data_IF_718022036595
#
_entry.id   IF_718022036595
#
_cell.length_a   1.000
_cell.length_b   1.000
_cell.length_c   1.000
_cell.angle_alpha   90.00
_cell.angle_beta   90.00
_cell.angle_gamma   90.00
#
_symmetry.space_group_name_H-M   'P 1'
#
loop_
_entity.id
_entity.type
_entity.pdbx_description
1 polymer ?
#
# COMPACT_ATOMS: atom_id res chain seq x y z
N UNK A 1 22.74 -35.52 -29.11
CA UNK A 1 22.33 -34.36 -29.72
C UNK A 1 23.17 -33.48 -29.18
N UNK A 2 23.67 -32.49 -30.09
CA UNK A 2 24.52 -31.54 -29.67
C UNK A 2 23.64 -30.73 -28.83
N UNK A 3 24.20 -29.73 -28.09
CA UNK A 3 24.14 -28.32 -26.96
C UNK A 3 23.32 -27.64 -27.72
N UNK A 4 23.49 -27.13 -28.93
CA UNK A 4 22.85 -26.48 -29.83
C UNK A 4 21.84 -27.07 -30.25
N UNK A 5 21.36 -28.41 -30.62
CA UNK A 5 20.16 -28.77 -30.79
C UNK A 5 19.26 -28.81 -29.90
N UNK A 6 19.62 -28.90 -28.51
CA UNK A 6 19.07 -29.42 -27.63
C UNK A 6 18.67 -27.32 -26.97
N UNK A 7 19.38 -26.15 -27.39
CA UNK A 7 18.76 -25.35 -26.79
C UNK A 7 17.64 -25.01 -27.88
N UNK A 8 18.05 -25.26 -29.14
CA UNK A 8 17.09 -24.82 -30.23
C UNK A 8 15.83 -25.48 -29.79
N UNK A 9 15.71 -26.86 -29.75
CA UNK A 9 14.62 -27.58 -29.21
C UNK A 9 13.75 -27.03 -27.94
N UNK A 10 14.75 -26.39 -26.79
CA UNK A 10 14.17 -25.75 -25.68
C UNK A 10 13.58 -24.00 -26.15
N UNK A 11 13.92 -23.75 -26.55
CA UNK A 11 13.78 -22.19 -27.62
C UNK A 11 14.71 -21.05 -26.14
N UNK A 12 15.62 -21.86 -25.98
CA UNK A 12 16.28 -20.79 -25.07
C UNK A 12 17.13 -19.72 -25.92
N UNK A 13 16.70 -18.71 -25.33
CA UNK A 13 17.06 -17.14 -26.04
C UNK A 13 17.96 -16.58 -25.12
N UNK A 14 18.76 -15.63 -25.86
CA UNK A 14 20.24 -14.73 -25.07
C UNK A 14 18.92 -13.47 -24.13
N UNK A 15 19.34 -13.29 -23.21
CA UNK A 15 20.53 -13.85 -22.42
C UNK A 15 20.65 -15.10 -21.77
N UNK A 16 21.54 -15.51 -21.47
CA UNK A 16 21.73 -17.07 -21.15
C UNK A 16 23.12 -16.74 -20.77
N UNK A 17 23.29 -17.95 -19.14
CA UNK A 17 24.31 -17.85 -18.53
C UNK A 17 24.45 -19.35 -18.64
N UNK A 18 25.66 -20.21 -18.90
CA UNK A 18 25.85 -21.81 -19.32
C UNK A 18 27.06 -22.08 -18.40
N UNK A 19 27.01 -23.34 -17.07
CA UNK A 19 27.62 -23.03 -16.27
C UNK A 19 28.20 -24.91 -16.72
N UNK A 20 29.04 -25.24 -16.87
CA UNK A 20 29.78 -26.43 -17.60
C UNK A 20 30.79 -26.86 -16.77
N UNK A 21 30.62 -28.49 -16.55
CA UNK A 21 31.57 -28.73 -15.21
C UNK A 21 31.44 -29.47 -14.35
N UNK A 22 32.42 -30.10 -13.35
CA UNK A 22 31.69 -30.42 -12.09
C UNK A 22 31.14 -29.75 -11.28
N UNK A 23 31.16 -28.03 -11.20
CA UNK A 23 30.17 -27.24 -10.88
C UNK A 23 28.47 -28.04 -10.86
N UNK A 24 27.97 -28.35 -12.10
CA UNK A 24 27.02 -28.88 -12.14
C UNK A 24 26.27 -30.24 -11.08
N UNK A 25 27.18 -30.68 -11.04
CA UNK A 25 27.06 -31.57 -9.75
C UNK A 25 26.48 -31.13 -8.79
N UNK A 26 26.90 -29.85 -7.95
CA UNK A 26 26.29 -28.81 -6.81
C UNK A 26 24.95 -28.49 -7.35
N UNK A 27 24.37 -28.55 -8.23
CA UNK A 27 22.69 -28.51 -8.22
C UNK A 27 21.92 -28.74 -7.31
N UNK A 28 22.39 -30.26 -6.94
CA UNK A 28 21.45 -30.68 -5.66
C UNK A 28 21.17 -30.42 -5.10
N UNK A 29 22.78 -29.57 -3.97
CA UNK A 29 22.94 -28.97 -2.97
C UNK A 29 22.24 -27.45 -2.94
N UNK A 30 22.88 -26.93 -4.23
CA UNK A 30 22.40 -25.38 -4.22
C UNK A 30 21.16 -25.23 -4.96
N UNK A 31 20.59 -26.14 -5.74
CA UNK A 31 18.92 -25.42 -6.08
C UNK A 31 18.07 -25.23 -4.68
N UNK A 32 18.46 -24.53 -3.69
CA UNK A 32 17.60 -23.98 -2.90
C UNK A 32 16.14 -23.17 -3.47
N UNK A 33 16.45 -22.71 -4.33
CA UNK A 33 15.31 -21.40 -4.85
C UNK A 33 14.47 -22.18 -6.10
N UNK A 34 14.84 -23.16 -6.75
CA UNK A 34 13.93 -23.67 -7.84
C UNK A 34 13.03 -24.57 -7.29
N UNK A 35 13.49 -25.36 -6.14
CA UNK A 35 12.85 -25.99 -5.20
C UNK A 35 11.62 -24.84 -4.59
N UNK A 36 11.47 -23.91 -4.58
CA UNK A 36 10.59 -23.13 -3.63
C UNK A 36 9.16 -23.30 -4.04
N UNK A 37 8.07 -22.98 -3.28
CA UNK A 37 6.62 -23.12 -3.29
C UNK A 37 6.10 -22.92 -4.55
N UNK A 38 6.47 -21.26 -4.92
CA UNK A 38 6.18 -20.45 -5.65
C UNK A 38 7.34 -20.37 -7.22
N UNK A 39 8.08 -21.10 -7.35
CA UNK A 39 8.88 -20.74 -7.90
C UNK A 39 8.56 -20.74 -9.65
N UNK A 40 9.06 -20.06 -10.15
CA UNK A 40 8.75 -19.73 -11.48
C UNK A 40 7.41 -19.41 -11.72
N UNK A 41 6.66 -18.55 -10.57
CA UNK A 41 5.13 -18.27 -10.72
C UNK A 41 5.38 -16.51 -10.52
N UNK A 42 4.32 -16.03 -11.82
CA UNK A 42 4.21 -14.66 -11.59
C UNK A 42 3.42 -14.06 -10.97
N UNK A 43 3.37 -13.10 -9.55
CA UNK A 43 2.11 -12.50 -9.18
C UNK A 43 2.54 -11.11 -9.43
N UNK A 44 1.74 -10.78 -9.61
CA UNK A 44 1.15 -8.82 -9.55
C UNK A 44 -0.02 -8.75 -7.83
N UNK A 45 1.14 -7.84 -7.56
CA UNK A 45 0.75 -7.09 -5.81
C UNK A 45 0.11 -5.99 -6.86
N UNK A 46 -1.36 -5.46 -6.32
CA UNK A 46 -1.65 -4.36 -7.35
C UNK A 46 -1.90 -3.13 -5.92
N UNK A 47 -1.26 -3.26 -4.65
CA UNK A 47 -1.31 -2.44 -3.48
C UNK A 47 -0.18 -1.50 -3.57
N UNK A 48 -0.35 -0.05 -3.21
CA UNK A 48 0.31 1.05 -3.13
C UNK A 48 1.69 0.97 -2.87
N UNK A 49 2.34 1.50 -3.74
CA UNK A 49 3.85 0.73 -3.43
C UNK A 49 4.46 1.00 -2.30
N UNK A 50 4.00 1.96 -0.84
CA UNK A 50 4.86 1.50 0.02
C UNK A 50 4.13 1.18 1.04
N UNK A 51 2.88 0.08 0.84
CA UNK A 51 2.57 -1.28 1.14
C UNK A 51 2.63 -2.33 0.66
N UNK A 52 3.30 -2.27 -0.45
CA UNK A 52 3.30 -3.52 -1.64
C UNK A 52 5.00 -4.30 -1.23
N UNK A 53 5.43 -3.55 -0.94
CA UNK A 53 6.68 -4.02 -0.46
C UNK A 53 7.11 -5.34 0.31
N UNK A 54 6.17 -5.02 1.51
CA UNK A 54 6.11 -6.92 2.58
C UNK A 54 5.88 -7.77 2.34
N UNK A 55 4.37 -7.72 1.74
CA UNK A 55 3.99 -8.22 1.21
C UNK A 55 4.25 -9.04 -0.33
N UNK A 56 4.74 -8.02 -1.25
CA UNK A 56 5.85 -8.57 -2.04
C UNK A 56 7.07 -9.74 -2.20
N UNK A 57 8.01 -9.07 -0.95
CA UNK A 57 8.91 -9.64 -0.16
C UNK A 57 8.09 -11.15 0.49
N UNK A 58 7.09 -10.94 0.97
CA UNK A 58 6.57 -12.42 1.54
C UNK A 58 6.97 -13.54 0.15
N UNK A 59 5.72 -12.83 -0.79
CA UNK A 59 5.81 -13.53 -1.73
C UNK A 59 6.90 -14.34 -2.57
N UNK A 60 8.15 -13.40 -3.01
CA UNK A 60 9.31 -13.43 -3.72
C UNK A 60 10.02 -14.68 -2.25
N UNK A 61 10.11 -14.41 -1.14
CA UNK A 61 11.09 -15.21 -0.32
C UNK A 61 10.26 -16.71 -0.54
N UNK A 62 9.12 -17.42 -1.20
CA UNK A 62 8.78 -18.22 -1.39
C UNK A 62 9.15 -18.86 -3.06
N UNK A 63 9.60 -17.57 -3.40
CA UNK A 63 10.22 -18.13 -4.92
C UNK A 63 9.73 -17.57 -5.92
N UNK A 64 8.51 -16.82 -6.01
CA UNK A 64 7.89 -16.04 -6.79
C UNK A 64 8.54 -14.49 -7.21
N UNK A 65 8.44 -14.65 -8.81
CA UNK A 65 8.59 -13.07 -9.53
C UNK A 65 7.74 -12.30 -8.82
N UNK A 66 7.49 -11.23 -8.42
CA UNK A 66 6.96 -10.19 -7.72
C UNK A 66 6.71 -9.19 -8.75
N UNK A 67 5.42 -9.15 -9.38
CA UNK A 67 5.33 -7.67 -9.92
C UNK A 67 4.51 -6.37 -9.31
N UNK A 68 4.62 -5.18 -8.67
CA UNK A 68 4.61 -4.93 -7.69
C UNK A 68 3.66 -3.75 -8.60
N UNK A 69 2.08 -3.61 -8.95
CA UNK A 69 1.50 -2.77 -9.78
C UNK A 69 0.77 -1.79 -9.00
N UNK A 70 0.91 -0.45 -8.82
CA UNK A 70 0.25 0.61 -7.85
C UNK A 70 -1.18 1.15 -8.57
N UNK A 71 -2.22 0.59 -7.89
CA UNK A 71 -3.29 1.30 -8.66
C UNK A 71 -4.00 2.67 -7.27
N UNK A 72 -2.72 2.77 -6.61
CA UNK A 72 -3.34 3.99 -6.30
C UNK A 72 -1.86 4.74 -5.83
N UNK A 73 -1.88 6.30 -5.92
CA UNK A 73 -0.71 7.02 -5.34
C UNK A 73 -0.98 8.05 -4.66
N UNK A 74 -0.06 7.68 -3.40
CA UNK A 74 0.08 8.83 -2.36
C UNK A 74 0.73 10.18 -2.85
N UNK A 75 0.12 11.24 -3.16
CA UNK A 75 1.26 12.74 -3.65
C UNK A 75 1.06 13.71 -2.99
N UNK A 76 1.80 14.64 -2.49
CA UNK A 76 1.41 15.94 -2.45
C UNK A 76 -0.22 16.50 -2.74
N UNK A 77 -0.47 17.18 -1.90
CA UNK A 77 -1.92 18.36 -2.50
C UNK A 77 -1.65 19.50 -4.05
N UNK A 78 -2.16 19.42 -4.51
CA UNK A 78 -2.24 20.48 -5.65
C UNK A 78 -1.67 21.19 -5.39
N UNK A 79 -2.07 22.24 -4.26
CA UNK A 79 -1.48 23.84 -3.54
C UNK A 79 -0.96 23.01 -2.12
N UNK A 80 -0.02 23.59 -1.77
CA UNK A 80 0.53 23.67 -0.14
C UNK A 80 0.71 24.38 0.63
N UNK A 81 0.15 25.75 0.24
CA UNK A 81 0.08 27.06 0.64
C UNK A 81 -0.43 26.95 2.19
N UNK A 82 -1.71 26.41 2.20
CA UNK A 82 -2.33 26.05 3.10
C UNK A 82 -1.26 25.63 4.50
N UNK A 83 -1.24 24.45 3.83
CA UNK A 83 0.23 23.75 4.93
C UNK A 83 0.94 24.58 5.24
N UNK A 84 1.59 25.64 4.68
CA UNK A 84 2.90 26.39 5.16
C UNK A 84 2.17 27.19 5.69
N UNK A 85 1.15 27.77 5.77
CA UNK A 85 0.59 28.71 6.34
C UNK A 85 0.31 28.26 8.18
N UNK A 86 -0.08 27.33 7.59
CA UNK A 86 -0.36 26.10 8.93
C UNK A 86 1.06 25.63 9.98
N UNK A 87 1.83 25.29 8.91
CA UNK A 87 3.42 25.03 9.81
C UNK A 87 3.63 26.61 10.40
N UNK A 88 3.65 28.02 9.61
CA UNK A 88 3.71 29.13 9.58
C UNK A 88 3.42 29.45 11.05
N UNK A 89 2.26 29.66 11.10
CA UNK A 89 1.49 29.62 12.57
C UNK A 89 0.98 28.80 13.86
N UNK A 90 2.19 27.67 13.19
CA UNK A 90 1.86 26.24 14.31
C UNK A 90 1.76 26.85 15.82
N UNK A 91 2.25 27.78 16.60
CA UNK A 91 2.47 28.08 17.94
C UNK A 91 0.86 28.24 18.17
N UNK A 92 0.62 28.91 17.37
CA UNK A 92 -1.07 29.43 17.68
C UNK A 92 -2.17 28.25 17.67
N UNK A 93 -1.93 27.10 17.55
CA UNK A 93 -2.71 26.01 18.01
C UNK A 93 -2.41 25.41 19.17
N UNK A 94 -3.47 24.87 19.96
CA UNK A 94 -3.52 24.03 21.21
C UNK A 94 -3.80 22.77 21.00
N UNK A 95 -3.72 22.08 19.61
CA UNK A 95 -4.10 21.08 19.29
C UNK A 95 -3.98 20.48 17.89
N UNK A 96 -2.86 19.74 17.95
CA UNK A 96 -2.66 18.89 16.61
C UNK A 96 -3.10 17.49 16.62
N UNK A 97 -4.17 17.19 15.61
CA UNK A 97 -4.80 15.91 15.29
C UNK A 97 -3.86 15.35 13.64
N UNK A 98 -3.17 13.72 14.37
CA UNK A 98 -3.26 13.17 12.73
C UNK A 98 -4.33 11.91 12.82
N UNK A 99 -4.57 11.86 11.80
CA UNK A 99 -5.42 11.08 11.58
C UNK A 99 -5.08 9.70 10.33
N UNK A 100 -3.84 9.93 10.58
CA UNK A 100 -3.32 8.78 9.27
C UNK A 100 -1.68 8.40 9.07
N UNK A 101 -1.24 7.45 9.05
CA UNK A 101 0.61 7.60 9.11
C UNK A 101 0.95 8.85 7.80
N UNK A 102 0.02 8.36 6.86
CA UNK A 102 0.58 9.65 5.67
C UNK A 102 0.60 10.91 6.16
N UNK A 103 -0.64 11.28 6.81
CA UNK A 103 -0.39 12.87 7.60
C UNK A 103 0.83 13.04 8.44
N UNK A 104 0.89 12.25 9.19
CA UNK A 104 2.35 12.28 9.96
C UNK A 104 3.48 12.61 8.85
N UNK A 105 3.61 11.66 8.24
CA UNK A 105 4.91 11.56 7.03
C UNK A 105 5.00 13.03 6.31
N UNK A 106 3.58 13.36 5.69
CA UNK A 106 3.83 14.53 4.67
C UNK A 106 3.77 15.83 5.53
N UNK A 107 3.26 15.93 6.47
CA UNK A 107 3.06 16.80 7.59
C UNK A 107 5.40 16.87 7.90
N UNK A 108 5.57 16.27 8.44
CA UNK A 108 7.38 15.95 8.79
C UNK A 108 7.97 16.52 7.26
N UNK A 109 7.54 15.69 6.31
CA UNK A 109 8.14 16.25 4.70
C UNK A 109 7.85 17.69 4.63
N UNK A 110 7.10 18.22 4.71
CA UNK A 110 6.86 19.65 4.45
C UNK A 110 7.34 20.39 5.51
N UNK A 111 7.15 20.08 6.69
CA UNK A 111 7.97 21.10 8.03
C UNK A 111 9.59 21.24 7.58
N UNK A 112 10.34 19.88 7.58
CA UNK A 112 11.70 19.39 7.01
C UNK A 112 11.78 20.83 5.79
N UNK A 113 10.68 20.03 4.57
CA UNK A 113 11.49 20.97 3.43
C UNK A 113 11.29 22.98 3.87
N UNK A 114 10.62 23.35 4.77
CA UNK A 114 10.42 24.32 4.93
C UNK A 114 11.39 24.95 5.61
N UNK A 115 12.47 23.82 5.98
CA UNK A 115 13.67 24.35 7.03
C UNK A 115 13.32 24.36 8.48
N UNK A 116 12.32 23.84 8.85
CA UNK A 116 11.68 23.62 10.39
C UNK A 116 12.37 22.21 11.02
N UNK A 117 12.76 22.42 12.29
CA UNK A 117 12.19 21.02 12.89
C UNK A 117 11.61 20.83 14.11
N UNK A 118 11.66 19.95 14.88
CA UNK A 118 10.38 19.30 15.98
C UNK A 118 9.99 20.78 17.18
N UNK A 119 11.02 21.67 17.51
CA UNK A 119 11.16 22.23 17.98
C UNK A 119 9.64 23.54 18.34
N UNK A 120 9.81 23.70 16.80
CA UNK A 120 8.09 24.22 16.75
C UNK A 120 7.41 23.99 16.98
N UNK A 121 7.35 22.66 17.05
CA UNK A 121 5.65 21.34 17.64
C UNK A 121 5.74 21.72 19.69
N UNK A 122 6.76 22.82 20.36
CA UNK A 122 6.47 23.03 21.62
C UNK A 122 5.30 22.96 21.97
N UNK A 123 4.44 22.65 23.14
CA UNK A 123 3.49 23.08 23.69
C UNK A 123 2.11 22.65 23.30
N UNK A 124 2.13 21.80 21.83
CA UNK A 124 0.82 20.91 20.89
C UNK A 124 0.60 19.79 21.87
N UNK A 125 -0.72 19.86 22.26
CA UNK A 125 -1.01 18.70 22.57
C UNK A 125 -1.43 17.93 21.32
N UNK A 126 -0.47 16.56 21.19
CA UNK A 126 -0.55 15.91 19.92
C UNK A 126 -1.39 14.60 19.95
N UNK A 127 -2.42 14.20 19.33
CA UNK A 127 -3.25 12.51 18.84
C UNK A 127 -3.13 12.48 18.03
N UNK A 128 -3.35 11.38 17.89
CA UNK A 128 -3.13 9.82 17.40
C UNK A 128 -4.55 9.15 16.91
N UNK A 129 -4.79 9.27 15.49
CA UNK A 129 -6.59 8.73 15.51
C UNK A 129 -6.26 6.94 16.08
N UNK A 130 -5.14 6.15 16.28
CA UNK A 130 -5.11 5.01 16.51
C UNK A 130 -2.96 4.77 16.62
N UNK A 131 -2.86 3.47 17.29
CA UNK A 131 -1.41 2.60 17.54
C UNK A 131 -0.43 3.22 16.09
N UNK A 132 -0.73 2.53 14.98
CA UNK A 132 -0.23 2.91 13.60
C UNK A 132 0.16 4.37 13.66
N UNK A 133 -0.48 5.38 13.88
CA UNK A 133 -0.27 6.79 13.41
C UNK A 133 0.63 7.07 14.35
N UNK A 134 0.41 6.64 16.22
CA UNK A 134 0.92 7.03 17.31
C UNK A 134 2.43 6.78 16.88
N UNK A 135 2.65 5.40 16.39
CA UNK A 135 4.20 4.94 16.05
C UNK A 135 4.49 5.67 15.26
N UNK A 136 4.25 5.83 14.25
CA UNK A 136 4.96 7.16 12.84
C UNK A 136 5.10 8.58 13.69
N UNK A 137 4.69 8.65 14.52
CA UNK A 137 4.75 10.27 15.26
C UNK A 137 5.84 9.76 16.03
N UNK A 138 5.97 8.98 16.85
CA UNK A 138 7.38 8.50 17.67
C UNK A 138 8.23 7.88 17.03
N UNK A 139 8.51 7.35 15.89
CA UNK A 139 9.24 7.66 15.04
C UNK A 139 9.86 8.82 14.46
N UNK A 140 9.31 9.85 14.72
CA UNK A 140 9.80 11.21 14.60
C UNK A 140 10.16 11.73 15.67
N UNK A 141 10.75 11.65 17.27
CA UNK A 141 11.15 11.84 18.21
C UNK A 141 10.32 12.55 19.36
N UNK A 142 9.07 12.42 18.73
CA UNK A 142 7.56 12.99 19.13
C UNK A 142 7.03 12.14 20.42
N UNK A 143 6.31 12.74 21.34
CA UNK A 143 5.06 12.01 22.06
C UNK A 143 4.09 12.27 21.90
N UNK A 144 2.85 11.06 21.59
CA UNK A 144 1.86 11.37 21.63
C UNK A 144 0.94 11.59 23.16
N UNK A 145 0.18 12.57 22.99
CA UNK A 145 -0.56 12.35 24.23
C UNK A 145 -2.04 12.33 24.32
N UNK A 146 -2.52 11.47 23.33
CA UNK A 146 -3.55 10.46 23.35
C UNK A 146 -3.61 9.78 21.98
N UNK A 147 -4.44 8.49 22.14
CA UNK A 147 -5.22 8.06 21.16
C UNK A 147 -6.25 7.44 22.03
N UNK A 148 -7.49 7.05 21.14
CA UNK A 148 -8.69 6.93 21.21
C UNK A 148 -8.46 5.42 21.87
N UNK A 149 -9.83 4.92 22.66
CA UNK A 149 -9.85 3.84 22.69
C UNK A 149 -10.78 3.13 21.23
N UNK A 150 -11.60 3.88 20.92
CA UNK A 150 -12.15 3.27 19.35
C UNK A 150 -11.68 4.28 18.68
N UNK A 151 -10.59 3.38 17.79
CA UNK A 151 -9.91 4.06 16.68
C UNK A 151 -10.69 4.69 15.29
N UNK A 152 -11.11 5.64 15.84
CA UNK A 152 -12.21 6.34 14.19
C UNK A 152 -12.68 7.76 15.14
N UNK A 153 -13.27 8.68 13.97
CA UNK A 153 -13.19 9.88 14.55
C UNK A 153 -14.10 9.82 15.89
N UNK A 154 -15.53 9.08 16.12
CA UNK A 154 -16.26 9.35 17.37
C UNK A 154 -15.22 9.35 18.25
N UNK A 155 -14.24 8.56 18.63
CA UNK A 155 -13.59 8.33 19.51
C UNK A 155 -12.70 9.18 20.18
N UNK A 156 -12.10 9.65 19.00
CA UNK A 156 -11.38 11.09 18.65
C UNK A 156 -12.14 12.16 19.71
N UNK A 157 -13.50 12.57 18.85
CA UNK A 157 -14.09 13.76 19.46
C UNK A 157 -14.36 13.58 20.93
N UNK A 158 -14.78 12.28 21.39
CA UNK A 158 -15.14 11.70 22.84
C UNK A 158 -14.13 12.13 23.85
N UNK A 159 -12.53 11.79 23.12
CA UNK A 159 -11.50 12.11 23.81
C UNK A 159 -11.10 13.63 24.10
N UNK A 160 -11.09 14.17 22.87
CA UNK A 160 -10.96 15.83 22.74
C UNK A 160 -12.32 16.57 23.96
N UNK A 161 -13.13 16.05 23.62
CA UNK A 161 -14.46 16.73 24.49
C UNK A 161 -13.99 16.69 26.39
N UNK A 162 -13.84 15.63 26.11
CA UNK A 162 -13.55 15.55 27.79
C UNK A 162 -12.40 16.36 28.39
N UNK A 163 -12.06 17.18 27.06
CA UNK A 163 -10.38 17.65 27.77
C UNK A 163 -10.83 19.28 27.72
N UNK A 164 -12.06 19.37 26.90
CA UNK A 164 -12.80 21.08 26.43
C UNK A 164 -11.81 21.52 24.91
N UNK A 165 -13.06 21.73 24.24
CA UNK A 165 -13.04 21.84 22.68
C UNK A 165 -13.54 23.52 22.43
N UNK A 166 -14.06 24.24 23.55
CA UNK A 166 -15.36 25.29 23.67
C UNK A 166 -13.25 26.72 23.55
N UNK A 167 -13.26 26.85 22.27
CA UNK A 167 -12.24 28.37 22.15
C UNK A 167 -10.52 27.89 21.75
N UNK A 168 -10.18 26.59 21.87
CA UNK A 168 -9.15 25.66 21.19
C UNK A 168 -9.32 25.96 19.58
N UNK A 169 -7.85 25.71 19.41
CA UNK A 169 -7.31 25.73 18.11
C UNK A 169 -6.72 24.59 17.97
N UNK A 170 -7.45 23.86 16.74
CA UNK A 170 -6.95 22.53 15.92
C UNK A 170 -6.47 22.63 14.93
N UNK A 171 -5.42 22.21 14.47
CA UNK A 171 -4.81 21.54 13.24
C UNK A 171 -4.74 20.29 12.90
N UNK A 172 -5.72 19.96 11.57
CA UNK A 172 -5.59 18.26 10.99
C UNK A 172 -5.15 18.52 9.96
N UNK A 173 -4.25 18.13 9.62
CA UNK A 173 -3.40 17.77 8.86
C UNK A 173 -4.01 16.37 8.03
N UNK A 174 -4.18 16.19 6.73
CA UNK A 174 -5.16 15.29 6.60
C UNK A 174 -4.90 14.89 4.90
N UNK A 175 -5.72 13.70 4.61
CA UNK A 175 -6.13 13.64 2.71
C UNK A 175 -7.31 14.83 2.56
N UNK A 176 -6.48 15.49 1.09
CA UNK A 176 -7.19 16.42 0.66
C UNK A 176 -8.77 15.83 0.12
N UNK A 177 -9.58 14.49 0.23
CA UNK A 177 -10.71 13.74 -0.11
C UNK A 177 -10.56 13.47 1.65
N UNK A 178 -11.20 13.69 2.94
CA UNK A 178 -11.97 12.34 3.42
C UNK A 178 -13.14 13.34 4.27
N UNK A 179 -13.78 12.80 5.16
CA UNK A 179 -14.71 12.93 5.75
C UNK A 179 -15.02 14.10 7.01
N UNK A 180 -15.96 14.87 6.63
CA UNK A 180 -16.04 16.30 7.40
C UNK A 180 -16.25 16.25 8.80
N UNK A 181 -16.84 14.97 9.31
CA UNK A 181 -17.99 14.30 10.57
C UNK A 181 -16.62 14.80 11.99
N UNK A 182 -15.64 14.42 11.94
CA UNK A 182 -14.54 15.08 13.18
C UNK A 182 -14.37 16.75 13.10
N UNK A 183 -14.22 16.99 12.23
CA UNK A 183 -13.94 18.64 11.92
C UNK A 183 -15.47 19.90 12.25
N UNK A 184 -16.44 19.02 11.87
CA UNK A 184 -17.58 19.93 11.73
C UNK A 184 -17.83 19.28 13.28
N UNK A 185 -18.17 18.69 14.39
CA UNK A 185 -18.30 17.97 15.50
C UNK A 185 -16.92 19.05 16.81
N UNK A 186 -16.00 19.44 16.58
CA UNK A 186 -14.96 20.09 16.83
C UNK A 186 -15.50 21.31 16.70
N UNK A 187 -15.95 22.09 15.79
CA UNK A 187 -16.63 23.11 15.48
C UNK A 187 -17.96 23.69 16.11
N UNK A 188 -18.76 23.12 16.52
CA UNK A 188 -19.79 22.58 16.80
C UNK A 188 -19.75 22.41 18.21
N UNK A 189 -18.83 21.75 18.81
CA UNK A 189 -18.51 22.15 20.37
C UNK A 189 -18.03 24.02 20.30
N UNK A 190 -17.57 24.40 19.53
CA UNK A 190 -16.83 25.86 19.86
C UNK A 190 -15.18 25.64 19.44
N UNK A 191 -15.05 24.60 18.95
CA UNK A 191 -14.05 24.94 18.47
C UNK A 191 -13.44 25.65 17.09
N UNK A 192 -12.10 26.17 17.47
CA UNK A 192 -11.73 26.52 15.91
C UNK A 192 -10.94 25.67 15.14
N UNK A 193 -11.42 25.14 14.39
CA UNK A 193 -10.45 23.85 13.48
C UNK A 193 -10.43 23.99 11.82
N UNK A 194 -8.81 24.43 11.84
CA UNK A 194 -8.28 24.65 10.08
C UNK A 194 -8.10 23.13 9.53
N UNK A 195 -8.57 22.46 8.81
CA UNK A 195 -8.31 21.23 8.31
C UNK A 195 -7.57 21.87 7.00
N UNK A 196 -5.95 20.94 6.96
CA UNK A 196 -5.69 21.21 5.99
C UNK A 196 -5.04 20.35 5.33
N UNK A 197 -4.90 19.81 4.04
CA UNK A 197 -4.42 18.67 2.88
C UNK A 197 -2.67 18.47 2.91
N UNK A 198 -2.27 17.70 3.77
CA UNK A 198 -1.05 17.59 3.59
C UNK A 198 -0.91 16.39 2.48
N UNK A 199 -1.48 15.86 1.60
CA UNK A 199 -1.50 14.67 0.77
C UNK A 199 -2.58 14.60 0.00
N UNK A 200 -3.11 13.86 -1.07
CA UNK A 200 -4.04 13.68 -2.05
C UNK A 200 -3.75 12.10 -2.26
N UNK A 201 -5.07 11.12 -2.59
CA UNK A 201 -5.00 9.70 -2.87
C UNK A 201 -4.93 10.15 -4.36
N UNK A 202 -4.19 9.78 -5.41
CA UNK A 202 -4.23 9.62 -6.79
C UNK A 202 -4.67 8.43 -7.24
N UNK A 203 -5.49 8.13 -8.76
CA UNK A 203 -5.05 6.86 -9.53
C UNK A 203 -3.72 7.33 -10.50
N UNK A 204 -2.57 6.52 -10.62
CA UNK A 204 -1.80 6.97 -11.12
C UNK A 204 -2.23 6.53 -12.83
N UNK A 205 -1.94 7.75 -13.47
CA UNK A 205 -1.84 7.65 -14.95
C UNK A 205 -0.49 6.29 -15.47
N UNK A 206 -0.71 5.51 -16.30
CA UNK A 206 0.33 4.51 -16.73
C UNK A 206 0.09 4.94 -18.56
N UNK A 207 1.08 5.25 -19.27
CA UNK A 207 1.23 4.93 -20.72
C UNK A 207 0.97 3.48 -21.37
N UNK A 208 0.46 3.40 -22.51
CA UNK A 208 0.65 2.13 -23.06
C UNK A 208 1.90 1.56 -22.70
N UNK A 209 3.03 2.08 -23.34
CA UNK A 209 4.39 1.42 -23.17
C UNK A 209 4.87 1.21 -21.69
N UNK A 210 4.33 1.34 -20.95
CA UNK A 210 4.51 1.41 -19.37
C UNK A 210 4.08 0.01 -18.71
N UNK A 211 2.81 -0.11 -19.60
CA UNK A 211 1.25 -1.02 -19.41
C UNK A 211 2.26 -2.18 -20.11
N UNK A 212 2.61 -2.20 -21.22
CA UNK A 212 3.93 -3.31 -21.82
C UNK A 212 5.03 -3.45 -21.25
N UNK A 213 5.46 -2.62 -20.56
CA UNK A 213 6.80 -3.05 -19.71
C UNK A 213 6.19 -3.82 -18.62
N UNK A 214 5.55 -3.67 -17.44
CA UNK A 214 4.54 -4.23 -16.48
C UNK A 214 4.54 -5.90 -17.23
N UNK A 215 3.79 -5.97 -18.09
CA UNK A 215 2.62 -7.08 -18.63
C UNK A 215 3.46 -7.58 -20.07
N UNK A 216 4.21 -6.86 -20.74
CA UNK A 216 4.58 -7.77 -22.19
C UNK A 216 5.62 -8.54 -21.91
N UNK A 217 6.00 -8.97 -20.62
CA UNK A 217 7.04 -9.70 -20.47
C UNK A 217 6.77 -11.22 -19.93
N UNK A 218 5.63 -11.68 -20.55
CA UNK A 218 5.08 -12.89 -20.42
C UNK A 218 3.63 -12.80 -19.55
N UNK A 219 2.72 -14.26 -19.14
CA UNK A 219 1.61 -14.58 -18.67
C UNK A 219 2.16 -14.29 -16.90
N UNK A 220 1.08 -13.60 -16.46
CA UNK A 220 0.38 -13.13 -14.92
C UNK A 220 0.21 -14.71 -14.60
N UNK A 221 0.20 -15.24 -13.60
CA UNK A 221 -0.23 -16.61 -13.33
C UNK A 221 -1.26 -16.41 -11.88
N UNK A 222 -0.87 -14.96 -11.39
CA UNK A 222 -1.64 -14.88 -9.99
C UNK A 222 -1.94 -13.30 -9.79
N UNK A 223 -2.86 -12.72 -10.33
CA UNK A 223 -3.17 -10.82 -9.56
C UNK A 223 -3.96 -10.91 -7.88
N UNK A 224 -2.82 -10.35 -6.75
CA UNK A 224 -3.86 -10.40 -5.87
C UNK A 224 -3.90 -8.84 -5.70
N UNK A 225 -5.57 -9.37 -5.02
CA UNK A 225 -6.20 -8.11 -4.29
C UNK A 225 -6.96 -8.10 -2.65
N UNK A 226 -6.35 -6.64 -2.53
CA UNK A 226 -6.20 -6.31 -1.33
C UNK A 226 -7.76 -5.60 -0.55
N UNK A 227 -8.43 -5.45 -1.54
CA UNK A 227 -9.71 -4.04 -1.97
C UNK A 227 -10.35 -4.79 -2.80
N UNK A 228 -12.00 -4.66 -3.10
CA UNK A 228 -12.86 -4.17 -4.46
C UNK A 228 -12.61 -3.10 -4.96
N UNK A 229 -12.00 -2.23 -4.07
CA UNK A 229 -11.31 -0.69 -5.17
C UNK A 229 -10.46 -0.91 -5.24
N UNK A 230 -9.43 -1.65 -5.10
CA UNK A 230 -8.05 -2.12 -5.20
C UNK A 230 -8.49 -2.89 -7.20
N UNK A 231 -8.76 -4.09 -7.11
CA UNK A 231 -9.54 -4.20 -8.12
C UNK A 231 -10.12 -3.48 -9.23
N UNK A 232 -11.55 -2.62 -8.67
CA UNK A 232 -11.70 -1.67 -9.87
C UNK A 232 -10.60 -0.64 -10.29
N UNK A 233 -10.04 0.12 -9.37
CA UNK A 233 -8.81 0.81 -9.97
C UNK A 233 -8.11 0.05 -11.06
N UNK A 234 -7.42 -1.00 -10.87
CA UNK A 234 -6.65 -2.11 -11.67
C UNK A 234 -7.14 -2.29 -12.92
N UNK A 235 -8.50 -2.22 -13.09
CA UNK A 235 -9.66 -2.96 -14.37
C UNK A 235 -9.54 -1.37 -14.98
N UNK A 236 -9.87 -0.53 -14.31
CA UNK A 236 -10.12 1.11 -14.86
C UNK A 236 -8.81 1.62 -15.08
N UNK A 237 -7.03 1.17 -14.65
CA UNK A 237 -6.23 1.37 -15.53
C UNK A 237 -5.58 0.88 -16.14
N UNK A 238 -5.99 -0.41 -16.54
CA UNK A 238 -5.47 -0.98 -17.36
C UNK A 238 -6.43 -1.21 -19.06
N UNK A 239 -8.12 -0.65 -18.65
CA UNK A 239 -9.17 -0.80 -19.82
C UNK A 239 -9.78 -2.08 -19.86
N UNK A 240 -10.95 -2.45 -19.62
CA UNK A 240 -11.80 -3.80 -19.72
C UNK A 240 -11.43 -4.40 -20.83
N UNK A 241 -10.86 -3.98 -22.16
CA UNK A 241 -10.47 -5.00 -23.22
C UNK A 241 -9.13 -5.31 -23.19
N UNK A 242 -8.03 -4.47 -22.25
CA UNK A 242 -6.36 -5.56 -22.55
C UNK A 242 -7.53 -6.26 -20.94
N UNK A 243 -7.70 -6.02 -20.24
CA UNK A 243 -8.14 -6.78 -18.92
C UNK A 243 -8.51 -8.05 -19.17
N UNK A 244 -9.24 -8.44 -20.26
CA UNK A 244 -10.31 -9.22 -20.41
C UNK A 244 -9.27 -10.37 -21.92
N UNK A 245 -8.37 -9.63 -22.35
CA UNK A 245 -7.83 -10.37 -22.98
C UNK A 245 -6.52 -10.87 -22.60
N UNK A 246 -5.52 -10.01 -21.83
CA UNK A 246 -4.32 -10.27 -21.16
C UNK A 246 -4.75 -10.99 -19.80
N UNK A 247 -5.39 -11.25 -19.58
CA UNK A 247 -5.35 -11.66 -17.91
C UNK A 247 -6.48 -12.72 -17.96
N UNK A 248 -7.22 -12.83 -18.94
CA UNK A 248 -8.17 -14.21 -18.80
C UNK A 248 -7.29 -15.53 -18.13
N UNK A 249 -7.16 -16.16 -18.74
CA UNK A 249 -5.96 -17.26 -18.02
C UNK A 249 -5.04 -16.88 -16.84
N UNK A 250 -5.14 -16.01 -15.72
CA UNK A 250 -4.85 -15.60 -14.76
C UNK A 250 -5.60 -15.94 -13.73
N UNK A 251 -5.25 -16.24 -12.33
CA UNK A 251 -5.99 -16.28 -10.79
C UNK A 251 -6.30 -15.86 -10.40
N UNK A 252 -6.90 -15.22 -9.47
CA UNK A 252 -7.72 -14.54 -8.56
C UNK A 252 -7.05 -14.68 -7.11
N UNK A 253 -6.07 -13.67 -6.23
CA UNK A 253 -6.50 -13.95 -5.11
C UNK A 253 -6.91 -13.14 -4.55
N UNK A 254 -7.61 -12.71 -3.22
CA UNK A 254 -8.54 -12.02 -2.83
C UNK A 254 -8.21 -12.14 -1.34
N UNK A 255 -7.62 -10.94 -0.53
CA UNK A 255 -7.49 -10.95 0.85
C UNK A 255 -8.89 -11.33 1.70
N UNK A 256 -10.01 -11.55 1.19
CA UNK A 256 -11.08 -11.50 2.34
C UNK A 256 -12.45 -11.58 1.31
N UNK A 257 -13.57 -12.41 1.72
CA UNK A 257 -14.71 -12.88 1.14
C UNK A 257 -15.35 -11.49 -0.08
N UNK A 258 -15.35 -9.78 0.73
CA UNK A 258 -16.06 -8.80 -0.02
C UNK A 258 -15.08 -8.93 -1.22
N UNK A 259 -13.96 -8.92 -1.07
CA UNK A 259 -13.34 -8.47 -2.53
C UNK A 259 -13.54 -10.29 -3.61
N UNK A 260 -13.18 -11.10 -3.09
CA UNK A 260 -13.56 -12.23 -4.15
C UNK A 260 -15.10 -12.09 -4.99
N UNK A 261 -16.31 -11.73 -3.96
CA UNK A 261 -17.44 -11.26 -4.65
C UNK A 261 -17.19 -10.31 -5.62
N UNK A 262 -16.21 -9.06 -5.40
CA UNK A 262 -16.50 -8.19 -6.45
C UNK A 262 -15.72 -8.58 -7.84
N UNK A 263 -14.63 -9.27 -7.63
CA UNK A 263 -13.66 -10.49 -8.59
C UNK A 263 -15.14 -11.54 -9.62
N UNK A 264 -15.44 -12.00 -8.85
CA UNK A 264 -16.66 -13.26 -9.30
C UNK A 264 -17.47 -12.32 -10.10
N UNK A 265 -18.05 -11.05 -9.50
CA UNK A 265 -18.98 -10.74 -10.36
C UNK A 265 -18.50 -9.73 -11.72
N UNK A 266 -17.02 -9.79 -11.67
CA UNK A 266 -16.46 -9.01 -12.94
C UNK A 266 -16.11 -10.65 -14.24
N UNK A 267 -16.31 -11.69 -13.72
CA UNK A 267 -16.29 -13.12 -13.90
C UNK A 267 -14.54 -13.66 -14.18
N UNK A 268 -14.15 -13.34 -12.91
CA UNK A 268 -12.91 -13.51 -12.61
C UNK A 268 -12.67 -15.04 -11.83
N UNK A 269 -12.35 -15.77 -12.40
CA UNK A 269 -11.59 -17.04 -11.50
C UNK A 269 -10.60 -16.76 -10.08
N UNK A 270 -11.42 -16.16 -9.17
CA UNK A 270 -11.10 -16.25 -7.72
C UNK A 270 -10.52 -17.97 -7.02
N UNK A 271 -9.40 -18.30 -6.67
CA UNK A 271 -8.69 -19.47 -6.47
C UNK A 271 -8.30 -19.71 -4.84
N UNK A 272 -7.80 -18.29 -4.63
CA UNK A 272 -7.68 -18.17 -2.94
C UNK A 272 -8.31 -17.05 -2.40
N UNK A 273 -8.39 -17.30 -1.25
CA UNK A 273 -9.25 -16.51 0.07
C UNK A 273 -8.37 -17.32 1.27
N UNK A 274 -8.06 -16.12 2.11
CA UNK A 274 -7.56 -17.12 3.08
C UNK A 274 -8.64 -16.50 4.11
N UNK A 275 -8.52 -17.75 5.04
CA UNK A 275 -9.24 -17.47 6.70
C UNK A 275 -9.01 -16.30 7.64
N UNK A 276 -7.97 -16.08 7.68
CA UNK A 276 -7.69 -15.05 8.40
C UNK A 276 -7.19 -13.51 7.47
N UNK A 277 -7.74 -12.25 7.33
CA UNK A 277 -7.90 -11.25 6.28
C UNK A 277 -6.68 -10.13 6.39
N UNK A 278 -5.41 -11.33 6.81
CA UNK A 278 -3.97 -10.59 6.97
C UNK A 278 -2.65 -10.78 5.82
N UNK A 279 -1.98 -10.46 5.37
CA UNK A 279 -0.79 -10.74 4.01
C UNK A 279 0.02 -11.63 4.52
N UNK A 280 0.07 -12.29 5.63
CA UNK A 280 0.98 -13.32 6.35
C UNK A 280 -0.34 -14.60 5.91
N UNK A 281 -1.15 -14.54 5.85
CA UNK A 281 -2.51 -15.59 5.80
C UNK A 281 -2.75 -15.50 4.14
N UNK A 282 -2.91 -14.55 3.79
CA UNK A 282 -2.96 -14.47 2.24
C UNK A 282 -1.59 -15.33 1.45
N UNK A 283 -0.55 -15.07 2.11
CA UNK A 283 0.73 -15.78 1.30
C UNK A 283 0.54 -17.09 1.58
N UNK A 284 0.50 -17.64 2.90
CA UNK A 284 0.45 -18.59 3.20
C UNK A 284 -1.01 -19.70 2.47
N UNK A 285 -1.99 -19.42 1.77
CA UNK A 285 -3.04 -19.78 1.50
C UNK A 285 -2.43 -19.71 -0.05
N UNK A 286 -2.00 -18.42 -0.63
CA UNK A 286 -1.40 -18.90 -2.15
C UNK A 286 -0.37 -19.83 -2.33
N UNK A 287 0.63 -20.39 -1.04
CA UNK A 287 0.87 -20.85 -1.30
C UNK A 287 0.88 -22.80 -0.98
N UNK A 288 -0.08 -22.95 -0.18
CA UNK A 288 -0.76 -23.90 0.03
C UNK A 288 -1.64 -24.17 -1.25
N UNK A 289 -2.10 -23.21 -1.76
CA UNK A 289 -2.91 -23.05 -3.38
C UNK A 289 -1.57 -24.05 -4.58
N UNK A 290 -0.92 -23.44 -4.44
CA UNK A 290 0.41 -23.94 -5.41
C UNK A 290 1.13 -25.38 -5.24
N UNK A 291 1.28 -25.69 -4.07
CA UNK A 291 1.61 -26.94 -3.36
C UNK A 291 0.91 -28.09 -3.75
N UNK A 292 -0.85 -27.67 -3.56
CA UNK A 292 -1.71 -28.85 -3.55
C UNK A 292 -2.01 -28.74 -5.21
N UNK A 293 -1.26 -28.17 -5.96
CA UNK A 293 -1.70 -27.98 -8.10
C UNK A 293 -0.35 -29.30 -8.13
N UNK A 294 0.53 -29.06 -7.58
CA UNK A 294 1.47 -29.73 -8.56
C UNK A 294 1.73 -31.53 -8.24
#
# INVERSE_FOLDING_TARGET
>A
LSIVDLAKKMGIKPPVVMVVGEVVSLRTQLNWFETRPLFGKRILVTRAKAQAGEFADQLSNFGAETLVFPTLKIVPPPDLSPLDAAIAGIESYDVLIFTSVNGVSYFRQRLRALKKDLRLLKGLFICAIGPRTAEAIEDWDLRVDAIPTEFKAEGLLALLTARGVAGKRFLIPRALEAREILPESLRDLGGLVDVVPAYQALRPVYKDAELERFFGSGKIDLLTFASASTLRHFVEIVGQERFKSQFKESQFACIGPVTAAAATALGLKVVVVPKDYTFPALTAAIVDYYQNLA
#
